data_IF_310096872216
#
_entry.id   IF_310096872216
#
_cell.length_a   1.000
_cell.length_b   1.000
_cell.length_c   1.000
_cell.angle_alpha   90.00
_cell.angle_beta   90.00
_cell.angle_gamma   90.00
#
_symmetry.space_group_name_H-M   'P 1'
#
loop_
_entity.id
_entity.type
_entity.pdbx_description
1 polymer ?
#
# COMPACT_ATOMS: atom_id res chain seq x y z
N UNK A 1 -26.67 8.18 7.23
CA UNK A 1 -25.78 9.04 8.68
C UNK A 1 -24.54 9.45 8.02
N UNK A 2 -23.91 10.56 7.21
CA UNK A 2 -22.83 11.76 7.45
C UNK A 2 -21.91 11.52 8.73
N UNK A 3 -20.66 10.31 8.51
CA UNK A 3 -19.43 10.46 8.78
C UNK A 3 -18.92 11.74 9.00
N UNK A 4 -19.25 12.48 9.89
CA UNK A 4 -18.39 13.84 9.82
C UNK A 4 -16.87 13.81 10.53
N UNK A 5 -15.97 13.39 10.11
CA UNK A 5 -14.41 13.04 11.15
C UNK A 5 -14.05 14.55 10.89
N UNK A 6 -13.63 15.60 11.74
CA UNK A 6 -13.55 17.22 11.84
C UNK A 6 -12.32 17.28 11.17
N UNK A 7 -11.53 17.04 10.74
CA UNK A 7 -10.64 17.37 10.37
C UNK A 7 -9.91 16.67 8.82
N UNK A 8 -10.74 16.21 7.82
CA UNK A 8 -10.61 15.25 6.32
C UNK A 8 -12.26 15.67 5.86
N UNK A 9 -13.12 16.16 6.33
CA UNK A 9 -14.57 16.45 5.33
C UNK A 9 -15.02 15.04 4.83
N UNK A 10 -16.63 15.51 4.39
CA UNK A 10 -17.22 14.31 4.30
C UNK A 10 -16.61 12.74 3.75
N UNK A 11 -16.64 11.67 4.03
CA UNK A 11 -16.15 10.55 4.13
C UNK A 11 -16.91 9.77 3.26
N UNK A 12 -16.46 8.87 1.92
CA UNK A 12 -17.18 8.26 1.23
C UNK A 12 -17.36 6.70 1.91
N UNK A 13 -19.03 6.34 1.99
CA UNK A 13 -19.44 5.41 3.26
C UNK A 13 -19.17 4.19 2.57
N UNK A 14 -19.33 3.80 1.00
CA UNK A 14 -19.06 3.03 0.81
C UNK A 14 -17.51 2.35 0.21
N UNK A 15 -16.42 3.71 0.51
CA UNK A 15 -15.27 3.36 0.81
C UNK A 15 -14.76 2.99 2.47
N UNK A 16 -15.25 3.64 3.44
CA UNK A 16 -15.41 3.59 4.51
C UNK A 16 -15.77 1.43 4.63
N UNK A 17 -16.77 1.27 4.64
CA UNK A 17 -16.74 -0.24 4.83
C UNK A 17 -16.12 -1.00 3.74
N UNK A 18 -15.90 -0.81 2.77
CA UNK A 18 -14.66 -1.50 2.10
C UNK A 18 -13.66 -1.67 2.75
N UNK A 19 -13.07 -0.68 3.33
CA UNK A 19 -11.71 -0.53 4.36
C UNK A 19 -11.94 -1.43 5.85
N UNK A 20 -13.04 -1.44 5.96
CA UNK A 20 -13.45 -2.11 7.47
C UNK A 20 -13.56 -3.74 7.14
N UNK A 21 -14.25 -3.92 5.94
CA UNK A 21 -13.99 -5.17 5.24
C UNK A 21 -12.57 -6.15 5.03
N UNK A 22 -11.57 -5.08 4.14
CA UNK A 22 -10.83 -5.44 4.45
C UNK A 22 -9.56 -5.62 5.60
N UNK A 23 -9.82 -4.82 6.11
CA UNK A 23 -9.04 -4.96 7.81
C UNK A 23 -9.58 -6.12 8.42
N UNK A 24 -10.99 -6.76 8.56
CA UNK A 24 -11.79 -7.96 9.27
C UNK A 24 -11.05 -8.78 8.68
N UNK A 25 -10.86 -9.02 7.03
CA UNK A 25 -10.76 -10.46 6.31
C UNK A 25 -8.96 -10.43 6.49
N UNK A 26 -8.22 -9.80 6.81
CA UNK A 26 -6.99 -9.80 7.18
C UNK A 26 -6.87 -10.27 8.33
N UNK A 27 -7.63 -9.71 9.82
CA UNK A 27 -7.84 -10.43 10.75
C UNK A 27 -8.09 -11.73 10.89
N UNK A 28 -9.00 -12.39 10.18
CA UNK A 28 -9.53 -13.41 9.67
C UNK A 28 -8.71 -14.60 8.91
N UNK A 29 -7.66 -13.99 7.98
CA UNK A 29 -6.15 -14.91 8.33
C UNK A 29 -5.51 -14.94 9.09
N UNK A 30 -5.42 -14.03 9.97
CA UNK A 30 -3.95 -13.88 10.70
C UNK A 30 -4.32 -12.85 12.26
N UNK A 31 -3.97 -13.47 13.57
CA UNK A 31 -4.56 -13.09 14.14
C UNK A 31 -3.60 -11.52 14.80
N UNK A 32 -2.58 -11.32 13.92
CA UNK A 32 -1.53 -10.43 14.02
C UNK A 32 -1.16 -9.91 13.08
N UNK A 33 -1.59 -8.77 12.53
CA UNK A 33 -1.88 -8.00 11.05
C UNK A 33 -0.46 -6.82 11.36
N UNK A 34 0.20 -6.38 10.24
CA UNK A 34 1.50 -5.61 10.29
C UNK A 34 0.09 -4.33 8.92
N UNK A 35 -0.17 -3.31 9.18
CA UNK A 35 -0.86 -2.62 8.20
C UNK A 35 0.31 -1.51 7.75
N UNK A 36 0.53 -1.32 6.78
CA UNK A 36 1.94 -0.50 6.13
C UNK A 36 0.74 0.83 4.85
N UNK A 37 1.30 1.53 4.95
CA UNK A 37 0.85 2.74 4.29
C UNK A 37 2.08 3.15 3.33
N UNK A 38 1.95 3.23 2.39
CA UNK A 38 2.79 4.00 1.35
C UNK A 38 1.68 5.18 0.21
N UNK A 39 3.13 6.15 0.00
CA UNK A 39 2.34 6.94 -1.45
C UNK A 39 3.42 6.61 -2.82
N UNK A 40 2.33 6.10 -4.35
CA UNK A 40 2.95 5.75 -5.54
C UNK A 40 2.57 6.89 -6.07
N UNK A 41 3.87 7.70 -6.53
CA UNK A 41 4.01 9.15 -6.90
C UNK A 41 4.33 8.77 -8.55
N UNK A 42 3.51 8.92 -9.45
CA UNK A 42 4.40 9.16 -10.91
C UNK A 42 5.51 9.34 -11.25
N UNK A 43 6.20 9.43 -11.84
CA UNK A 43 7.61 10.28 -12.83
C UNK A 43 7.38 11.56 -13.06
N UNK A 44 7.89 12.53 -13.34
CA UNK A 44 7.70 13.70 -13.89
C UNK A 44 7.81 13.78 -15.42
N UNK A 45 8.60 12.72 -16.11
CA UNK A 45 8.94 12.17 -17.32
C UNK A 45 7.24 11.41 -18.55
N UNK A 46 6.66 12.23 -19.08
CA UNK A 46 5.71 11.63 -19.88
C UNK A 46 4.50 11.42 -18.94
N UNK A 47 4.21 12.22 -18.15
CA UNK A 47 2.93 12.02 -17.14
C UNK A 47 1.64 12.66 -18.42
N UNK A 48 1.17 12.46 -19.20
CA UNK A 48 0.23 12.01 -20.04
C UNK A 48 -0.19 10.58 -20.19
N UNK A 49 1.04 10.14 -20.66
CA UNK A 49 0.83 8.21 -20.51
C UNK A 49 0.59 7.35 -19.02
N UNK A 50 1.19 7.93 -17.79
CA UNK A 50 1.15 7.69 -16.64
C UNK A 50 -0.35 8.07 -16.50
N UNK A 51 -0.44 9.34 -16.71
CA UNK A 51 -2.18 9.94 -15.82
C UNK A 51 -2.93 8.67 -16.57
N UNK A 52 -3.26 8.38 -17.86
CA UNK A 52 -4.18 8.01 -19.06
C UNK A 52 -4.04 6.58 -18.51
N UNK A 53 -3.26 5.79 -18.03
CA UNK A 53 -3.01 4.47 -17.61
C UNK A 53 -4.07 4.23 -16.45
N UNK A 54 -5.39 3.54 -16.44
CA UNK A 54 -6.05 2.67 -15.21
C UNK A 54 -5.39 1.47 -14.62
N UNK A 55 -4.60 1.01 -14.77
CA UNK A 55 -4.57 -0.29 -14.51
C UNK A 55 -2.53 -0.46 -13.64
N UNK A 56 -2.04 0.31 -14.35
CA UNK A 56 -1.18 0.85 -13.23
C UNK A 56 -0.75 0.31 -11.51
N UNK A 57 -2.02 0.34 -10.80
CA UNK A 57 -1.93 0.41 -9.60
C UNK A 57 -2.40 -1.12 -9.25
N UNK A 58 -2.76 -2.13 -10.72
CA UNK A 58 -3.37 -3.23 -10.77
C UNK A 58 -1.96 -3.72 -10.57
N UNK A 59 -1.19 -3.30 -11.50
CA UNK A 59 0.25 -4.10 -11.85
C UNK A 59 1.02 -4.25 -11.05
N UNK A 60 0.99 -2.94 -10.11
CA UNK A 60 2.11 -2.80 -8.75
C UNK A 60 1.51 -3.86 -7.60
N UNK A 61 0.30 -4.03 -7.42
CA UNK A 61 -0.31 -5.19 -6.70
C UNK A 61 -0.21 -6.47 -6.80
N UNK A 62 0.08 -6.77 -8.48
CA UNK A 62 0.44 -8.25 -8.88
C UNK A 62 1.81 -8.43 -8.90
N UNK A 63 2.74 -7.42 -9.01
CA UNK A 63 3.99 -7.30 -8.91
C UNK A 63 4.44 -7.52 -7.75
N UNK A 64 3.63 -6.65 -6.96
CA UNK A 64 4.25 -7.08 -5.20
C UNK A 64 4.11 -8.52 -4.94
N UNK A 65 2.67 -8.73 -4.89
CA UNK A 65 2.48 -10.48 -4.61
C UNK A 65 3.58 -11.27 -4.84
N UNK A 66 3.66 -11.09 -6.54
CA UNK A 66 4.86 -12.07 -6.90
C UNK A 66 5.92 -11.99 -5.95
N UNK A 67 6.34 -10.74 -5.62
CA UNK A 67 8.26 -10.40 -4.78
C UNK A 67 7.71 -11.22 -4.10
N UNK A 68 6.44 -11.08 -3.56
CA UNK A 68 6.66 -11.30 -1.57
C UNK A 68 6.02 -13.34 -1.72
N UNK A 69 5.38 -13.83 -2.41
CA UNK A 69 5.77 -15.03 -2.93
C UNK A 69 7.05 -15.54 -2.89
N UNK A 70 7.66 -15.16 -4.11
CA UNK A 70 8.90 -15.27 -4.31
C UNK A 70 10.00 -15.57 -3.03
N UNK A 71 9.88 -14.57 -2.61
CA UNK A 71 10.80 -14.10 -0.99
C UNK A 71 10.36 -15.36 0.11
N UNK A 72 9.58 -15.39 0.44
CA UNK A 72 8.79 -16.63 0.73
C UNK A 72 9.05 -18.07 0.56
N UNK A 73 9.25 -18.48 -0.81
CA UNK A 73 9.85 -19.62 -1.30
C UNK A 73 11.55 -19.48 -1.05
N UNK A 74 12.29 -18.79 -1.42
CA UNK A 74 13.65 -18.24 -1.34
C UNK A 74 13.89 -18.62 0.26
N UNK A 75 13.12 -18.29 0.79
CA UNK A 75 12.85 -18.57 2.29
C UNK A 75 13.12 -19.87 3.02
N UNK A 76 12.04 -20.56 2.61
CA UNK A 76 11.80 -22.28 2.21
C UNK A 76 13.04 -22.98 2.12
N UNK A 77 13.33 -22.70 1.02
CA UNK A 77 14.38 -23.15 0.27
C UNK A 77 15.89 -23.06 0.75
N UNK A 78 15.98 -21.92 2.06
CA UNK A 78 17.47 -22.17 2.63
C UNK A 78 16.84 -22.54 4.15
N UNK A 79 16.23 -22.59 4.33
CA UNK A 79 15.29 -23.68 5.52
C UNK A 79 15.22 -22.74 6.85
N UNK A 80 14.77 -21.69 6.13
CA UNK A 80 14.59 -20.42 6.92
C UNK A 80 12.69 -20.94 7.77
N UNK A 81 12.46 -20.67 8.88
CA UNK A 81 11.18 -20.71 8.79
C UNK A 81 10.05 -19.53 8.29
N UNK A 82 9.08 -20.18 7.73
CA UNK A 82 7.65 -19.14 6.73
C UNK A 82 7.05 -19.41 7.23
N UNK A 83 6.28 -17.73 7.40
CA UNK A 83 4.61 -17.87 7.84
C UNK A 83 4.13 -17.29 6.40
N UNK A 84 3.24 -18.17 6.20
CA UNK A 84 2.10 -17.95 4.72
C UNK A 84 1.62 -16.58 4.97
N UNK A 85 1.73 -15.43 4.31
CA UNK A 85 1.18 -14.11 4.00
C UNK A 85 0.75 -13.94 2.60
N UNK A 86 -0.90 -14.19 2.58
CA UNK A 86 -1.39 -13.29 1.42
C UNK A 86 -1.69 -11.94 1.84
N UNK A 87 -1.40 -11.26 0.86
CA UNK A 87 -1.02 -9.78 1.05
C UNK A 87 -2.63 -9.33 0.59
N UNK A 88 -3.27 -8.64 1.35
CA UNK A 88 -4.80 -7.75 1.26
C UNK A 88 -4.12 -6.14 1.32
N UNK A 89 -4.93 -5.31 0.29
CA UNK A 89 -4.76 -4.26 -0.25
C UNK A 89 -5.64 -3.56 -0.23
N UNK A 90 -5.43 -2.18 0.09
CA UNK A 90 -6.78 -0.92 0.09
C UNK A 90 -6.03 0.12 -1.02
N UNK A 91 -6.25 0.72 -2.23
CA UNK A 91 -5.75 1.84 -2.44
C UNK A 91 -6.74 2.77 -3.03
N UNK A 92 -6.68 4.39 -2.65
CA UNK A 92 -7.20 5.33 -3.22
C UNK A 92 -6.56 6.27 -4.29
N UNK A 93 -6.99 6.64 -5.25
CA UNK A 93 -6.14 7.51 -6.69
C UNK A 93 -6.96 8.98 -6.21
N UNK A 94 -5.89 9.91 -5.82
CA UNK A 94 -5.63 11.13 -5.65
C UNK A 94 -5.21 12.52 -6.62
N UNK A 95 -5.65 13.76 -6.96
CA UNK A 95 -4.70 14.53 -8.26
C UNK A 95 -4.52 15.42 -6.63
N UNK A 96 -2.76 15.92 -7.49
CA UNK A 96 -2.40 17.04 -6.82
C UNK A 96 -2.98 18.36 -7.39
N UNK A 97 -2.46 19.75 -6.95
CA UNK A 97 -2.79 20.76 -7.26
C UNK A 97 -2.40 20.68 -8.61
N UNK A 98 -1.52 20.47 -9.15
CA UNK A 98 -0.58 20.28 -10.60
C UNK A 98 -1.68 19.70 -11.95
N UNK A 99 -2.85 18.74 -10.98
CA UNK A 99 -3.22 17.49 -11.94
C UNK A 99 -2.69 16.25 -12.15
N UNK A 100 -1.57 16.02 -11.25
CA UNK A 100 -0.68 15.21 -11.05
C UNK A 100 -1.19 13.46 -10.59
N UNK A 101 -1.63 12.50 -10.65
CA UNK A 101 -2.41 11.52 -10.53
C UNK A 101 -1.43 10.68 -9.54
N UNK A 102 -1.46 10.10 -8.33
CA UNK A 102 -0.94 9.24 -7.50
C UNK A 102 -1.64 8.56 -6.11
N UNK A 103 -1.02 7.44 -5.91
CA UNK A 103 -2.27 6.75 -5.07
C UNK A 103 -1.60 6.29 -3.67
N UNK A 104 -2.58 6.65 -2.96
CA UNK A 104 -2.68 6.35 -1.45
C UNK A 104 -2.69 4.85 -1.06
N UNK A 105 -1.77 3.79 -0.61
CA UNK A 105 -1.92 2.25 -0.40
C UNK A 105 -1.84 2.13 0.66
N UNK A 106 -2.62 1.19 1.19
CA UNK A 106 -2.54 0.48 2.37
C UNK A 106 -2.43 -0.95 2.00
N UNK A 107 -1.28 -1.55 2.36
CA UNK A 107 -0.72 -3.31 2.11
C UNK A 107 -1.32 -4.13 3.70
N UNK A 108 -1.58 -4.77 4.06
CA UNK A 108 -2.11 -5.42 5.34
C UNK A 108 -1.36 -7.08 5.32
N UNK A 109 -0.57 -7.04 5.80
CA UNK A 109 0.57 -8.63 5.77
C UNK A 109 0.21 -9.26 7.38
N UNK A 110 0.33 -10.48 6.69
CA UNK A 110 0.82 -11.57 8.55
C UNK A 110 1.97 -10.72 8.83
N UNK A 111 2.20 -10.58 10.48
CA UNK A 111 2.98 -9.88 10.91
C UNK A 111 4.16 -11.06 11.37
N UNK A 112 3.94 -11.95 11.08
CA UNK A 112 5.06 -13.17 11.47
C UNK A 112 5.66 -13.30 10.15
N UNK A 113 4.88 -12.94 8.96
CA UNK A 113 6.04 -12.56 7.99
C UNK A 113 6.70 -11.99 7.95
N UNK A 114 5.90 -10.50 8.09
CA UNK A 114 6.53 -9.63 7.57
C UNK A 114 5.89 -8.44 8.82
N UNK A 115 7.28 -7.86 10.12
CA UNK A 115 6.44 -7.12 11.18
C UNK A 115 7.26 -5.81 10.93
N UNK A 116 8.06 -5.36 9.81
CA UNK A 116 8.30 -4.25 9.28
C UNK A 116 8.64 -3.85 8.12
N UNK A 117 8.67 -2.84 7.50
CA UNK A 117 8.61 -2.47 5.99
C UNK A 117 10.54 -3.01 5.90
N UNK A 118 11.36 -2.60 6.60
CA UNK A 118 12.30 -2.11 7.02
C UNK A 118 13.59 -1.33 6.13
N UNK A 119 14.30 -0.95 5.84
CA UNK A 119 15.45 -0.15 5.41
C UNK A 119 14.90 0.21 3.87
N UNK A 120 14.02 1.59 3.54
CA UNK A 120 13.62 2.22 2.27
C UNK A 120 14.84 3.17 2.12
N UNK A 121 15.96 3.45 2.52
CA UNK A 121 17.04 4.22 2.08
C UNK A 121 17.76 3.06 1.60
N UNK A 122 18.73 4.20 0.63
CA UNK A 122 20.32 3.23 0.17
C UNK A 122 21.28 3.45 1.19
N UNK A 123 22.11 2.44 1.50
CA UNK A 123 23.27 2.85 2.59
C UNK A 123 24.48 2.42 1.29
N UNK A 124 25.14 3.43 1.22
CA UNK A 124 26.32 3.47 0.41
C UNK A 124 26.26 3.48 -0.83
N UNK A 125 25.06 3.36 -1.33
CA UNK A 125 24.37 3.37 -3.05
C UNK A 125 23.10 2.19 -3.09
N UNK A 126 23.41 1.20 -2.19
CA UNK A 126 22.96 -0.05 -2.17
C UNK A 126 21.29 -0.18 -1.04
N UNK A 127 20.73 -0.56 -1.79
CA UNK A 127 19.19 -1.09 -1.28
C UNK A 127 19.03 -2.29 -0.53
N UNK A 128 19.02 -2.60 0.74
CA UNK A 128 18.78 -3.88 1.29
C UNK A 128 17.62 -4.32 1.02
N UNK A 129 17.76 -5.80 0.22
CA UNK A 129 16.71 -6.58 0.06
C UNK A 129 15.86 -7.10 1.46
N UNK A 130 14.29 -6.29 1.48
CA UNK A 130 13.63 -6.27 2.48
C UNK A 130 12.07 -5.83 1.97
N UNK A 131 11.14 -6.22 2.41
CA UNK A 131 9.72 -5.03 2.61
C UNK A 131 9.72 -3.61 1.29
N UNK A 132 10.38 -3.27 2.20
CA UNK A 132 10.27 -1.95 1.08
C UNK A 132 10.97 -2.24 0.03
N UNK A 133 11.91 -2.43 -0.29
CA UNK A 133 12.92 -2.83 -1.57
C UNK A 133 11.72 -3.46 -2.52
N UNK A 134 11.23 -4.95 -1.88
CA UNK A 134 10.02 -5.26 -3.09
C UNK A 134 9.00 -4.55 -3.59
N UNK A 135 8.29 -3.49 -2.55
CA UNK A 135 7.40 -2.26 -2.34
C UNK A 135 7.83 -1.65 -3.49
N UNK A 136 9.31 -0.75 -3.79
CA UNK A 136 9.73 -0.30 -4.05
C UNK A 136 9.82 -0.29 -5.72
N UNK A 137 10.62 -1.65 -5.87
CA UNK A 137 10.95 -2.84 -7.08
C UNK A 137 9.50 -2.78 -8.19
N UNK A 138 8.38 -3.21 -7.49
CA UNK A 138 6.96 -3.36 -7.62
C UNK A 138 6.68 -1.97 -8.55
N UNK A 139 6.73 -1.11 -7.99
CA UNK A 139 6.31 0.10 -8.48
C UNK A 139 6.86 0.23 -9.75
N UNK A 140 8.39 0.29 -9.56
CA UNK A 140 9.12 0.64 -10.34
C UNK A 140 9.02 -0.56 -11.95
N UNK A 141 8.67 -1.37 -11.63
CA UNK A 141 7.96 -2.37 -12.48
C UNK A 141 6.40 -1.94 -12.86
N UNK A 142 5.96 -1.66 -12.36
CA UNK A 142 4.37 -1.41 -12.45
C UNK A 142 4.39 -0.29 -13.79
N UNK A 143 5.58 0.85 -13.46
CA UNK A 143 5.91 1.69 -14.64
C UNK A 143 6.71 1.62 -15.95
N UNK A 144 7.32 0.26 -15.70
CA UNK A 144 7.73 -0.08 -16.68
C UNK A 144 9.25 0.37 -17.16
N UNK A 145 9.21 1.03 -15.46
CA UNK A 145 10.97 1.75 -15.53
C UNK A 145 11.95 0.49 -15.25
N UNK A 146 11.84 -0.46 -14.68
CA UNK A 146 12.87 -1.99 -14.52
C UNK A 146 13.58 -2.01 -15.45
N UNK A 147 13.69 -1.85 -16.74
CA UNK A 147 14.72 -1.85 -17.49
C UNK A 147 15.81 -0.88 -18.43
N UNK A 148 15.70 0.55 -17.17
CA UNK A 148 16.06 1.18 -17.27
C UNK A 148 17.30 1.13 -16.75
N UNK A 149 19.02 1.79 -17.60
CA UNK A 149 20.20 1.60 -16.31
C UNK A 149 20.12 2.19 -15.65
N UNK A 150 20.45 1.68 -13.94
CA UNK A 150 20.47 2.47 -12.73
C UNK A 150 18.86 3.07 -12.23
N UNK A 151 17.79 1.81 -12.48
CA UNK A 151 16.74 1.96 -12.37
C UNK A 151 15.89 2.23 -10.81
N UNK A 152 17.12 1.70 -9.74
CA UNK A 152 16.90 2.45 -8.70
C UNK A 152 16.76 3.58 -8.43
N UNK A 153 17.44 4.61 -9.24
CA UNK A 153 17.01 5.99 -8.94
C UNK A 153 15.49 6.37 -8.80
N UNK A 154 14.77 5.26 -9.61
CA UNK A 154 13.09 5.79 -9.26
C UNK A 154 12.58 5.19 -8.06
N UNK A 155 12.96 4.58 -7.43
CA UNK A 155 12.62 3.65 -5.88
C UNK A 155 12.20 5.30 -4.85
N UNK A 156 12.42 6.29 -4.94
CA UNK A 156 11.85 7.35 -4.03
C UNK A 156 10.45 8.10 -4.55
N UNK A 157 10.25 7.45 -6.28
CA UNK A 157 8.88 7.67 -6.87
C UNK A 157 8.02 6.73 -4.86
N UNK A 158 7.97 5.95 -4.75
CA UNK A 158 7.49 5.18 -3.12
C UNK A 158 7.90 6.09 -1.95
N UNK A 159 6.91 6.82 -1.74
CA UNK A 159 7.21 7.50 -0.19
C UNK A 159 6.73 6.66 1.01
N UNK A 160 7.63 6.66 1.88
CA UNK A 160 6.91 5.75 3.08
C UNK A 160 6.84 6.87 4.38
N UNK A 161 5.44 7.30 4.61
CA UNK A 161 4.94 8.94 5.40
C UNK A 161 5.82 8.36 6.77
N UNK A 162 5.91 9.63 7.55
CA UNK A 162 5.64 9.35 9.13
C UNK A 162 4.63 8.19 9.61
N UNK A 163 5.20 7.47 10.14
CA UNK A 163 4.02 6.56 11.21
C UNK A 163 3.37 5.78 9.55
N UNK A 164 4.28 5.17 9.25
CA UNK A 164 3.86 4.33 7.54
C UNK A 164 3.34 3.14 8.55
N UNK A 165 3.67 2.76 8.94
CA UNK A 165 2.82 1.25 9.66
C UNK A 165 2.72 1.23 11.19
N UNK A 166 1.65 0.27 11.11
CA UNK A 166 0.90 -0.10 12.67
C UNK A 166 0.67 -1.26 12.74
N UNK A 167 0.67 -2.58 14.13
CA UNK A 167 0.56 -3.70 14.03
C UNK A 167 -1.04 -3.69 15.01
N UNK A 168 -1.57 -4.45 14.24
CA UNK A 168 -3.51 -4.71 15.21
C UNK A 168 -2.67 -6.00 15.27
N UNK A 169 -3.16 -6.44 16.59
CA UNK A 169 -3.52 -7.90 17.56
C UNK A 169 -4.28 -8.44 18.35
N UNK A 170 -5.16 -9.35 17.33
CA UNK A 170 -6.53 -9.64 18.03
C UNK A 170 -6.67 -9.62 20.07
N UNK A 171 -5.73 -9.93 20.14
CA UNK A 171 -5.23 -10.70 21.62
C UNK A 171 -4.11 -9.89 22.38
N UNK A 172 -4.57 -8.66 21.76
CA UNK A 172 -3.35 -7.71 22.67
C UNK A 172 -4.98 -6.82 23.63
N UNK A 173 -4.49 -6.26 24.66
CA UNK A 173 -4.94 -5.85 26.04
C UNK A 173 -5.82 -4.39 25.02
N UNK A 174 -4.78 -3.14 24.36
CA UNK A 174 -5.01 -2.35 23.46
C UNK A 174 -5.91 -2.48 22.15
N UNK A 175 -6.02 -3.96 21.86
CA UNK A 175 -6.64 -4.18 20.30
C UNK A 175 -7.87 -3.01 19.83
N UNK A 176 -8.95 -2.63 20.42
CA UNK A 176 -9.75 -1.43 20.62
C UNK A 176 -8.93 0.16 19.96
N UNK A 177 -8.31 0.12 20.66
CA UNK A 177 -7.13 1.70 20.32
C UNK A 177 -6.55 1.11 18.98
N UNK A 178 -5.54 0.04 18.73
CA UNK A 178 -4.91 -0.58 17.75
C UNK A 178 -5.76 0.05 16.29
N UNK A 179 -7.44 -1.04 16.35
CA UNK A 179 -8.07 -1.00 15.79
C UNK A 179 -8.67 0.24 15.11
N UNK A 180 -8.84 1.31 16.32
CA UNK A 180 -9.26 2.56 15.77
C UNK A 180 -8.13 3.49 15.35
N UNK A 181 -6.68 3.70 15.35
CA UNK A 181 -5.77 4.05 15.32
C UNK A 181 -5.70 3.95 13.34
N UNK A 182 -5.75 2.89 12.94
CA UNK A 182 -5.49 1.81 11.82
C UNK A 182 -6.77 2.47 11.10
N UNK A 183 -8.06 2.05 11.75
CA UNK A 183 -9.18 2.66 10.70
C UNK A 183 -8.95 3.99 10.67
N UNK A 184 -8.62 4.69 11.42
CA UNK A 184 -8.89 6.44 11.34
C UNK A 184 -8.21 6.49 10.09
N UNK A 185 -6.31 6.25 10.36
CA UNK A 185 -5.33 6.33 9.22
C UNK A 185 -6.04 6.03 7.85
N UNK A 186 -6.91 4.73 8.09
CA UNK A 186 -6.64 4.30 6.43
C UNK A 186 -8.48 4.92 5.92
N UNK A 187 -9.35 5.70 7.19
CA UNK A 187 -10.47 6.03 6.83
C UNK A 187 -9.95 7.66 5.77
N UNK A 188 -8.44 8.35 5.70
CA UNK A 188 -8.04 9.34 5.31
C UNK A 188 -7.96 8.92 3.75
N UNK A 189 -7.92 7.62 2.91
CA UNK A 189 -8.06 7.01 1.80
C UNK A 189 -9.54 7.36 1.34
N UNK A 190 -10.57 7.56 2.23
CA UNK A 190 -11.92 7.60 2.22
C UNK A 190 -12.15 9.36 1.67
N UNK A 191 -11.54 10.08 2.34
CA UNK A 191 -11.78 11.48 1.97
C UNK A 191 -12.57 11.86 0.72
N UNK A 192 -13.87 12.58 0.43
CA UNK A 192 -13.93 12.79 -0.83
C UNK A 192 -13.44 14.03 -1.34
N UNK A 193 -12.46 14.31 -0.83
CA UNK A 193 -11.39 15.64 -1.28
C UNK A 193 -10.74 15.35 -2.37
N UNK A 194 -10.08 15.97 -2.84
CA UNK A 194 -9.03 15.27 -4.46
C UNK A 194 -9.38 14.52 -5.19
N UNK A 195 -10.29 13.63 -4.83
CA UNK A 195 -10.65 12.51 -6.00
C UNK A 195 -11.42 13.10 -7.42
N UNK A 196 -11.03 13.22 -8.24
CA UNK A 196 -11.38 13.73 -9.53
C UNK A 196 -12.06 12.31 -10.12
N UNK A 197 -13.03 12.42 -11.01
CA UNK A 197 -13.87 11.49 -11.47
C UNK A 197 -14.49 11.83 -12.61
N UNK A 198 -13.51 13.22 -13.48
CA UNK A 198 -13.86 13.72 -14.59
C UNK A 198 -13.31 12.27 -15.70
N UNK A 199 -12.70 11.87 -15.27
CA UNK A 199 -11.92 10.59 -16.40
C UNK A 199 -12.91 9.60 -16.17
N UNK A 200 -13.93 8.95 -15.63
CA UNK A 200 -14.30 8.05 -16.00
C UNK A 200 -13.69 6.38 -14.95
N UNK A 201 -12.10 6.97 -14.41
CA UNK A 201 -11.64 5.88 -13.87
C UNK A 201 -11.90 5.54 -12.41
N UNK A 202 -11.76 4.17 -12.21
CA UNK A 202 -11.49 4.22 -10.67
C UNK A 202 -10.65 4.76 -9.61
N UNK A 203 -11.18 5.64 -8.87
CA UNK A 203 -10.94 6.43 -7.59
C UNK A 203 -10.16 5.27 -5.81
N UNK A 204 -11.01 4.23 -6.35
CA UNK A 204 -11.35 3.26 -5.03
C UNK A 204 -10.69 1.42 -5.40
N UNK A 205 -9.65 0.95 -4.56
CA UNK A 205 -10.09 -0.43 -4.71
C UNK A 205 -9.03 -1.00 -3.84
N UNK A 206 -9.70 -2.50 -3.59
CA UNK A 206 -9.21 -3.26 -2.31
C UNK A 206 -9.01 -4.70 -2.52
N UNK A 207 -9.21 -5.46 -1.81
CA UNK A 207 -8.80 -6.64 -1.70
C UNK A 207 -10.43 -7.29 -1.63
N UNK A 208 -11.17 -7.98 -2.94
CA UNK A 208 -12.86 -8.89 -2.54
C UNK A 208 -12.59 -9.69 -1.86
N UNK A 209 -11.58 -10.59 -2.38
CA UNK A 209 -11.28 -12.18 -1.06
C UNK A 209 -10.48 -12.18 -0.04
#
# INVERSE_FOLDING_TARGET
MSINTYSYGKLNHNYVKRIQDTITKALNDYPRVMVLRVDLRLPEIETGSYNSDSGIVTRFIVSLKAQIEADLLKKQHTGKRVHPCRVRHIWAREFNECGKKHYHVALLFNREAYAYPGSYTSADGEYTHNLAMMIMEAWVRALGLNTVVNHQQYYPLVEFPANCYYHLSKNHSDYTAQLSNVTDRLNYLAKDYSKDNSDSQRNFGCSQY
#
